data_IF_442909243114
#
_entry.id   IF_442909243114
#
_cell.length_a   1.000
_cell.length_b   1.000
_cell.length_c   1.000
_cell.angle_alpha   90.00
_cell.angle_beta   90.00
_cell.angle_gamma   90.00
#
_symmetry.space_group_name_H-M   'P 1'
#
loop_
_entity.id
_entity.type
_entity.pdbx_description
1 polymer ?
#
# COMPACT_ATOMS: atom_id res chain seq x y z
N UNK A 1 -3.94 -4.91 36.32
CA UNK A 1 -3.51 -3.28 35.02
C UNK A 1 -4.15 -3.25 33.73
N UNK A 2 -5.47 -2.49 34.05
CA UNK A 2 -5.89 -2.31 32.53
C UNK A 2 -4.97 -2.04 31.20
N UNK A 3 -5.83 -2.49 30.25
CA UNK A 3 -4.78 -2.04 29.13
C UNK A 3 -5.42 -1.51 28.56
N UNK A 4 -4.77 -0.21 28.28
CA UNK A 4 -5.26 1.17 27.55
C UNK A 4 -5.13 0.90 26.13
N UNK A 5 -6.12 0.21 25.72
CA UNK A 5 -6.24 0.77 23.90
C UNK A 5 -6.33 1.58 23.87
N UNK A 6 -5.13 2.27 23.67
CA UNK A 6 -5.09 3.84 22.60
C UNK A 6 -5.00 3.31 21.22
N UNK A 7 -6.56 3.67 20.65
CA UNK A 7 -6.66 3.76 19.53
C UNK A 7 -5.81 4.90 18.46
N UNK A 8 -4.84 3.85 17.86
CA UNK A 8 -4.18 4.81 16.78
C UNK A 8 -5.00 6.51 15.92
N UNK A 9 -4.63 7.20 16.17
CA UNK A 9 -5.67 8.70 15.89
C UNK A 9 -5.22 8.81 14.25
N UNK A 10 -6.41 8.48 13.63
CA UNK A 10 -5.55 8.69 12.33
C UNK A 10 -6.01 9.69 11.68
N UNK A 11 -6.88 10.66 12.50
CA UNK A 11 -6.86 12.45 11.94
C UNK A 11 -6.01 13.42 11.49
N UNK A 12 -4.65 12.70 11.96
CA UNK A 12 -3.48 13.93 11.92
C UNK A 12 -2.55 13.60 10.44
N UNK A 13 -3.43 12.89 9.65
CA UNK A 13 -2.49 12.69 8.44
C UNK A 13 -3.28 13.36 7.38
N UNK A 14 -2.77 14.19 6.67
CA UNK A 14 -3.27 14.91 5.44
C UNK A 14 -2.73 13.70 4.43
N UNK A 15 -3.57 12.70 4.30
CA UNK A 15 -3.11 11.93 2.28
C UNK A 15 -2.79 12.09 1.86
N UNK A 16 -1.82 12.81 1.59
CA UNK A 16 -1.28 13.10 -0.11
C UNK A 16 -1.56 12.35 -1.12
N UNK A 17 -3.29 12.00 -1.13
CA UNK A 17 -3.89 11.42 -2.15
C UNK A 17 -3.12 11.95 -3.82
N UNK A 18 -2.27 11.50 -4.16
CA UNK A 18 -1.95 11.52 -6.11
C UNK A 18 -3.16 10.89 -6.26
N UNK A 19 -4.34 11.57 -7.31
CA UNK A 19 -5.53 11.19 -7.70
C UNK A 19 -5.15 10.95 -8.89
N UNK A 20 -4.62 9.10 -9.11
CA UNK A 20 -3.99 9.15 -10.14
C UNK A 20 -4.41 7.67 -11.03
N UNK A 21 -5.59 7.12 -11.04
CA UNK A 21 -5.98 6.15 -12.04
C UNK A 21 -8.03 6.12 -12.54
N UNK A 22 -8.32 6.64 -13.50
CA UNK A 22 -9.45 6.51 -13.59
C UNK A 22 -9.75 5.98 -14.77
N UNK A 23 -9.91 4.34 -15.17
CA UNK A 23 -10.27 3.89 -16.54
C UNK A 23 -11.94 4.08 -17.10
N UNK A 24 -12.47 5.05 -17.95
CA UNK A 24 -13.76 4.98 -18.34
C UNK A 24 -13.62 5.07 -20.08
N UNK A 25 -14.11 3.69 -20.63
CA UNK A 25 -14.08 4.03 -22.09
C UNK A 25 -15.73 4.90 -21.97
N UNK A 26 -15.87 5.57 -22.07
CA UNK A 26 -17.65 6.53 -22.14
C UNK A 26 -17.56 7.87 -23.25
N UNK A 27 -18.70 6.94 -23.86
CA UNK A 27 -19.59 8.09 -24.11
C UNK A 27 -20.51 9.01 -23.77
N UNK A 28 -20.35 10.17 -24.20
CA UNK A 28 -20.99 11.80 -23.29
C UNK A 28 -22.02 12.35 -24.54
N UNK A 29 -23.05 12.14 -24.51
CA UNK A 29 -23.89 12.80 -25.11
C UNK A 29 -24.52 14.22 -23.85
N UNK A 30 -24.18 15.17 -24.61
CA UNK A 30 -24.32 16.61 -23.88
C UNK A 30 -25.75 17.50 -24.51
N UNK A 31 -26.67 17.52 -24.04
CA UNK A 31 -27.43 18.31 -24.12
C UNK A 31 -26.81 20.41 -24.02
N UNK A 32 -26.95 20.51 -25.76
CA UNK A 32 -26.04 21.92 -25.85
C UNK A 32 -25.97 23.20 -24.52
N UNK A 33 -24.57 23.27 -24.14
CA UNK A 33 -23.91 24.15 -23.83
C UNK A 33 -22.08 24.36 -24.60
N UNK A 34 -21.69 25.77 -24.98
CA UNK A 34 -20.72 26.04 -25.87
C UNK A 34 -19.32 25.73 -25.05
N UNK A 35 -18.16 26.32 -26.29
CA UNK A 35 -16.80 25.65 -25.56
C UNK A 35 -16.11 26.36 -24.52
N UNK A 36 -15.91 25.52 -23.03
CA UNK A 36 -14.80 25.79 -22.75
C UNK A 36 -13.91 25.02 -22.30
N UNK A 37 -12.83 25.02 -22.43
CA UNK A 37 -11.23 25.12 -21.88
C UNK A 37 -10.56 23.75 -21.49
N UNK A 38 -9.79 23.45 -22.25
CA UNK A 38 -8.88 22.33 -21.59
C UNK A 38 -7.50 22.90 -21.17
N UNK A 39 -7.92 21.89 -19.99
CA UNK A 39 -6.38 21.97 -19.50
C UNK A 39 -5.51 20.37 -19.74
N UNK A 40 -4.62 20.40 -20.27
CA UNK A 40 -3.73 18.95 -20.99
C UNK A 40 -3.07 18.95 -20.30
N UNK A 41 -2.37 18.18 -19.01
CA UNK A 41 -0.52 17.97 -18.47
C UNK A 41 -0.45 16.59 -19.65
N UNK A 42 0.65 16.80 -19.86
CA UNK A 42 1.43 15.72 -20.56
C UNK A 42 1.46 14.22 -20.03
N UNK A 43 0.97 13.28 -20.25
CA UNK A 43 1.66 11.67 -20.56
C UNK A 43 2.14 11.38 -21.75
N UNK A 44 3.13 10.45 -22.12
CA UNK A 44 3.23 10.39 -23.48
C UNK A 44 2.27 10.02 -24.73
N UNK A 45 1.69 9.70 -25.50
CA UNK A 45 0.59 10.27 -26.27
C UNK A 45 -0.61 9.05 -26.21
N UNK A 46 -1.64 9.93 -25.24
CA UNK A 46 -2.84 9.09 -24.60
C UNK A 46 -3.44 9.23 -26.32
N UNK A 47 -4.24 8.61 -26.21
CA UNK A 47 -5.00 8.52 -27.92
C UNK A 47 -5.94 8.91 -27.80
N UNK A 48 -6.94 9.68 -28.65
CA UNK A 48 -8.02 10.08 -28.46
C UNK A 48 -8.85 9.58 -28.01
N UNK A 49 -9.17 8.25 -27.77
CA UNK A 49 -10.29 7.80 -27.48
C UNK A 49 -10.81 7.69 -25.88
N UNK A 50 -9.42 7.80 -24.92
CA UNK A 50 -9.58 7.77 -23.77
C UNK A 50 -9.68 9.03 -22.82
N UNK A 51 -10.95 9.44 -22.47
CA UNK A 51 -11.21 10.42 -21.62
C UNK A 51 -10.97 9.85 -19.95
N UNK A 52 -10.08 11.46 -19.56
CA UNK A 52 -9.61 11.67 -18.42
C UNK A 52 -10.35 12.66 -17.41
N UNK A 53 -11.00 12.32 -16.21
CA UNK A 53 -11.17 13.21 -15.21
C UNK A 53 -10.71 13.18 -14.23
N UNK A 54 -9.87 14.10 -13.51
CA UNK A 54 -9.23 14.22 -12.41
C UNK A 54 -9.99 14.98 -11.50
N UNK A 55 -10.02 14.93 -10.01
CA UNK A 55 -10.73 15.43 -8.71
C UNK A 55 -12.11 14.86 -8.84
N UNK A 56 -12.42 13.62 -9.16
CA UNK A 56 -13.60 12.78 -9.23
C UNK A 56 -13.69 12.17 -7.78
N UNK A 57 -14.72 11.98 -6.97
CA UNK A 57 -15.13 10.80 -5.81
C UNK A 57 -15.75 10.31 -6.63
N UNK A 58 -15.75 8.76 -6.24
CA UNK A 58 -16.61 8.06 -6.96
C UNK A 58 -18.14 7.77 -5.65
N UNK A 59 -18.93 7.99 -5.73
CA UNK A 59 -20.33 7.82 -5.02
C UNK A 59 -21.00 6.05 -4.97
N UNK A 60 -22.20 6.31 -4.45
CA UNK A 60 -23.12 4.56 -5.11
C UNK A 60 -23.05 4.33 -6.32
N UNK A 61 -22.97 3.31 -6.85
CA UNK A 61 -23.67 2.91 -8.27
C UNK A 61 -25.28 3.00 -7.60
N UNK A 62 -25.88 3.70 -8.83
CA UNK A 62 -27.37 3.30 -9.19
C UNK A 62 -27.64 2.62 -10.68
N UNK A 63 -28.11 1.44 -10.45
CA UNK A 63 -28.29 0.93 -11.83
C UNK A 63 -27.95 1.61 -12.95
N UNK A 64 -26.75 0.96 -13.65
CA UNK A 64 -25.58 1.39 -14.62
C UNK A 64 -25.18 2.41 -14.58
N UNK A 65 -24.55 3.54 -13.73
CA UNK A 65 -23.47 4.66 -13.51
C UNK A 65 -23.33 4.92 -12.35
N UNK A 66 -22.06 5.79 -11.93
CA UNK A 66 -21.08 6.42 -11.02
C UNK A 66 -21.45 7.79 -10.84
N UNK A 67 -21.56 8.21 -9.82
CA UNK A 67 -21.31 10.02 -9.47
C UNK A 67 -19.78 10.13 -9.10
N UNK A 68 -19.83 11.51 -9.91
CA UNK A 68 -17.87 11.80 -9.30
C UNK A 68 -17.85 13.66 -9.60
N UNK A 69 -17.40 13.71 -8.70
CA UNK A 69 -16.86 15.06 -8.40
C UNK A 69 -15.76 16.17 -9.15
N UNK A 70 -16.40 17.34 -9.58
CA UNK A 70 -15.10 18.25 -9.71
C UNK A 70 -15.12 19.32 -9.16
N UNK A 71 -13.91 19.80 -8.93
CA UNK A 71 -13.94 20.98 -7.97
C UNK A 71 -14.00 22.04 -9.04
N UNK A 72 -14.30 23.55 -8.68
CA UNK A 72 -14.72 24.18 -7.95
C UNK A 72 -16.23 24.78 -7.71
N UNK A 73 -16.79 24.88 -6.36
CA UNK A 73 -17.71 25.82 -5.97
C UNK A 73 -19.38 25.42 -6.59
N UNK A 74 -19.62 24.14 -7.11
CA UNK A 74 -20.77 23.62 -7.15
C UNK A 74 -20.96 22.24 -6.95
N UNK A 75 -21.05 21.62 -6.11
CA UNK A 75 -21.50 19.80 -6.15
C UNK A 75 -22.29 19.61 -7.36
N UNK A 76 -22.58 19.02 -8.38
CA UNK A 76 -23.29 18.00 -9.42
C UNK A 76 -23.32 17.02 -9.21
N UNK A 77 -24.40 16.11 -8.73
CA UNK A 77 -24.04 14.55 -9.20
C UNK A 77 -24.00 14.50 -11.10
N UNK A 78 -22.97 13.39 -11.03
CA UNK A 78 -22.62 13.11 -12.25
C UNK A 78 -23.15 11.58 -12.59
N UNK A 79 -24.34 11.32 -13.30
CA UNK A 79 -24.06 9.87 -13.71
C UNK A 79 -23.10 9.18 -15.08
N UNK A 80 -22.35 8.36 -14.56
CA UNK A 80 -21.68 7.77 -16.07
C UNK A 80 -22.11 6.55 -16.35
N UNK A 81 -22.01 6.54 -17.40
CA UNK A 81 -22.39 4.47 -17.77
C UNK A 81 -21.64 4.08 -18.71
N UNK A 82 -21.14 2.81 -18.82
CA UNK A 82 -20.50 2.27 -19.26
C UNK A 82 -21.40 1.25 -20.33
N UNK A 83 -20.45 1.03 -21.38
CA UNK A 83 -21.37 0.34 -22.19
C UNK A 83 -20.85 -1.22 -22.33
N UNK A 84 -19.63 -1.34 -21.42
CA UNK A 84 -19.58 -3.15 -21.76
C UNK A 84 -19.52 -3.36 -19.83
N UNK A 85 -18.35 -2.67 -19.33
CA UNK A 85 -17.90 -2.93 -18.33
C UNK A 85 -17.67 -2.18 -17.34
N UNK A 86 -17.75 -2.17 -15.72
CA UNK A 86 -16.88 -1.20 -14.86
C UNK A 86 -15.67 -1.47 -14.20
N UNK A 87 -14.83 -1.13 -14.00
CA UNK A 87 -13.11 -1.56 -13.57
C UNK A 87 -13.15 -0.96 -12.06
N UNK A 88 -13.25 -1.49 -11.41
CA UNK A 88 -12.74 -0.53 -10.20
C UNK A 88 -10.92 -0.74 -9.71
N UNK A 89 -10.59 0.15 -9.40
CA UNK A 89 -8.94 0.55 -9.71
C UNK A 89 -8.79 1.27 -8.09
N UNK A 90 -10.05 1.55 -7.21
CA UNK A 90 -9.72 2.36 -5.65
C UNK A 90 -8.67 1.68 -5.00
N UNK A 91 -7.62 0.58 -4.93
CA UNK A 91 -6.92 0.19 -4.33
C UNK A 91 -7.37 -0.41 -3.21
N UNK A 92 -6.93 -1.10 -2.13
CA UNK A 92 -7.28 -2.10 -0.73
C UNK A 92 -8.09 -1.01 0.30
N UNK A 93 -8.54 -0.20 0.02
CA UNK A 93 -9.30 0.76 0.76
C UNK A 93 -10.47 1.46 0.36
N UNK A 94 -10.38 1.61 -0.69
CA UNK A 94 -11.34 2.82 -1.61
C UNK A 94 -12.58 1.36 -2.63
N UNK A 95 -11.74 0.32 -3.36
CA UNK A 95 -12.47 -0.70 -4.13
C UNK A 95 -13.61 -1.51 -3.22
N UNK A 96 -13.14 -1.90 -1.72
CA UNK A 96 -13.84 -2.57 -0.93
C UNK A 96 -15.15 -1.62 -0.52
N UNK A 97 -14.51 -0.71 0.17
CA UNK A 97 -15.51 0.63 0.46
C UNK A 97 -16.64 0.74 -0.41
N UNK A 98 -16.15 0.67 -1.84
CA UNK A 98 -16.90 1.70 -3.13
C UNK A 98 -17.83 0.06 -3.26
N UNK A 99 -18.16 -1.02 -3.36
CA UNK A 99 -18.97 -2.14 -3.03
C UNK A 99 -19.80 -1.74 -2.12
N UNK A 100 -18.97 -2.22 -0.58
CA UNK A 100 -20.04 -1.97 0.31
C UNK A 100 -21.39 -0.96 -0.18
N UNK A 101 -20.89 0.22 -0.32
CA UNK A 101 -21.54 1.55 -0.68
C UNK A 101 -22.58 1.31 -1.62
N UNK A 102 -22.14 0.42 -2.57
CA UNK A 102 -23.01 -0.23 -3.93
C UNK A 102 -23.68 -1.90 -3.14
N UNK A 103 -24.00 -1.75 -2.16
CA UNK A 103 -24.69 -3.34 -1.51
C UNK A 103 -24.01 -4.23 -1.69
N UNK A 104 -22.91 -4.37 -2.28
CA UNK A 104 -22.30 -5.64 -2.26
C UNK A 104 -20.80 -6.05 -1.00
N UNK A 105 -21.61 -6.95 -0.21
CA UNK A 105 -20.94 -7.06 1.16
C UNK A 105 -21.30 -8.36 1.70
N UNK A 106 -20.82 -8.06 3.45
CA UNK A 106 -21.51 -8.84 4.10
C UNK A 106 -23.05 -8.22 4.26
N UNK A 107 -24.31 -9.21 4.17
CA UNK A 107 -25.69 -8.81 4.43
C UNK A 107 -25.90 -8.20 5.60
N UNK A 108 -25.86 -8.01 6.69
CA UNK A 108 -25.92 -8.13 7.90
C UNK A 108 -24.61 -6.70 8.29
N UNK A 109 -23.91 -6.48 8.31
CA UNK A 109 -22.99 -5.43 7.88
C UNK A 109 -23.81 -4.03 7.65
N UNK A 110 -24.08 -4.37 6.15
CA UNK A 110 -24.71 -3.60 5.34
C UNK A 110 -26.74 -3.03 5.36
N UNK A 111 -27.18 -4.23 6.40
CA UNK A 111 -28.36 -4.05 6.52
C UNK A 111 -28.44 -3.09 7.85
N UNK A 112 -27.14 -2.94 9.04
CA UNK A 112 -26.94 -2.43 9.91
C UNK A 112 -27.00 -1.02 9.42
N UNK A 113 -26.71 -0.28 8.61
CA UNK A 113 -26.57 0.95 7.60
C UNK A 113 -27.42 1.22 6.77
N UNK A 114 -28.87 0.71 6.86
CA UNK A 114 -29.60 0.50 5.93
C UNK A 114 -29.17 1.14 4.39
N UNK A 115 -28.39 -0.03 3.95
CA UNK A 115 -27.89 -0.32 2.28
C UNK A 115 -28.75 -1.28 2.12
N UNK A 116 -29.10 -0.98 1.04
CA UNK A 116 -29.99 -2.62 0.46
C UNK A 116 -28.45 -3.34 -0.35
N UNK A 117 -28.87 -4.82 0.33
CA UNK A 117 -28.12 -5.55 -0.14
C UNK A 117 -28.51 -6.17 -1.63
N UNK A 118 -27.59 -5.92 -2.44
CA UNK A 118 -27.59 -6.30 -3.75
C UNK A 118 -26.99 -7.62 -3.96
N UNK A 119 -25.71 -7.99 -3.65
CA UNK A 119 -25.47 -8.78 -3.47
C UNK A 119 -24.38 -9.57 -2.31
N UNK A 120 -24.71 -10.21 -1.50
CA UNK A 120 -24.06 -11.22 -0.13
C UNK A 120 -22.60 -12.05 -0.73
N UNK A 121 -21.33 -10.84 -0.10
CA UNK A 121 -20.34 -11.34 -0.31
C UNK A 121 -18.96 -10.88 1.38
N UNK A 122 -19.53 -11.85 1.87
CA UNK A 122 -18.99 -11.60 3.46
C UNK A 122 -17.08 -11.35 2.83
N UNK A 123 -16.59 -11.24 2.16
CA UNK A 123 -15.32 -11.62 1.92
C UNK A 123 -15.07 -9.82 1.76
N UNK A 124 -15.50 -9.17 1.22
CA UNK A 124 -15.79 -8.06 0.66
C UNK A 124 -15.16 -6.76 2.28
N UNK A 125 -14.14 -6.59 2.14
CA UNK A 125 -13.31 -5.64 3.12
C UNK A 125 -12.53 -6.59 4.36
N UNK A 126 -12.77 -8.20 4.27
CA UNK A 126 -11.78 -8.90 5.05
C UNK A 126 -10.80 -9.06 4.41
N UNK A 127 -9.57 -9.34 5.31
CA UNK A 127 -8.75 -10.59 4.93
C UNK A 127 -7.47 -9.18 4.66
N UNK A 128 -7.22 -8.27 5.01
CA UNK A 128 -6.61 -6.72 4.93
C UNK A 128 -5.61 -7.68 5.19
N UNK A 129 -4.53 -7.39 4.81
CA UNK A 129 -3.14 -7.68 4.91
C UNK A 129 -1.83 -6.13 4.54
N UNK A 130 -0.92 -6.36 5.18
CA UNK A 130 -0.33 -4.90 4.80
C UNK A 130 1.08 -5.48 5.40
N UNK A 131 2.12 -4.79 5.03
CA UNK A 131 3.62 -5.42 6.07
C UNK A 131 3.44 -4.25 6.70
N UNK A 132 4.01 -4.42 8.13
CA UNK A 132 4.23 -3.64 9.18
C UNK A 132 6.00 -3.89 8.95
N UNK A 133 6.76 -2.80 10.03
CA UNK A 133 8.06 -2.13 9.71
C UNK A 133 8.15 -1.20 10.71
N UNK A 134 9.71 -1.65 11.23
CA UNK A 134 10.42 -1.24 12.38
C UNK A 134 11.69 -0.45 11.94
N UNK A 135 12.02 0.58 12.81
CA UNK A 135 13.37 1.40 12.62
C UNK A 135 14.08 0.73 13.20
N UNK A 136 15.61 0.28 13.03
CA UNK A 136 16.35 0.28 13.69
C UNK A 136 17.62 1.21 13.49
N UNK A 137 17.65 2.27 14.11
CA UNK A 137 18.64 3.64 14.26
C UNK A 137 19.87 3.21 14.74
N UNK A 138 20.94 3.87 13.92
CA UNK A 138 21.64 4.06 14.83
C UNK A 138 22.81 5.37 14.78
N UNK A 139 23.44 6.16 15.48
CA UNK A 139 23.72 7.48 15.57
C UNK A 139 25.00 6.79 14.44
N UNK A 140 25.22 8.32 12.91
CA UNK A 140 26.93 8.01 12.52
C UNK A 140 27.94 8.76 13.09
N UNK A 141 29.17 8.25 13.24
CA UNK A 141 30.04 8.95 13.10
C UNK A 141 30.74 10.24 12.16
N UNK A 142 30.52 9.27 11.13
CA UNK A 142 30.58 10.05 10.27
C UNK A 142 30.30 11.46 9.29
N UNK A 143 30.72 12.36 8.86
CA UNK A 143 29.60 13.41 8.13
C UNK A 143 28.85 12.65 6.96
N UNK A 144 28.70 11.47 6.89
CA UNK A 144 28.27 11.16 5.17
C UNK A 144 26.88 10.50 5.08
N UNK A 145 25.93 11.41 5.74
CA UNK A 145 24.74 11.02 5.84
C UNK A 145 23.78 12.05 5.44
N UNK A 146 22.45 12.20 4.76
CA UNK A 146 21.67 12.84 4.45
C UNK A 146 21.87 14.16 5.18
N UNK A 147 22.25 14.45 6.51
CA UNK A 147 21.55 15.55 7.46
C UNK A 147 22.64 16.30 6.97
N UNK A 148 23.83 16.23 6.38
CA UNK A 148 24.52 17.67 6.46
C UNK A 148 23.74 17.84 4.90
N UNK A 149 23.09 17.47 4.44
CA UNK A 149 22.12 18.11 2.91
C UNK A 149 21.15 18.79 3.40
N UNK A 150 20.25 18.73 4.27
CA UNK A 150 19.12 19.82 5.12
C UNK A 150 19.27 21.10 5.59
N UNK A 151 20.77 21.48 5.27
CA UNK A 151 21.23 23.37 5.37
C UNK A 151 20.03 24.16 4.54
N UNK A 152 19.19 24.83 4.35
CA UNK A 152 18.52 25.70 3.88
C UNK A 152 19.45 25.97 2.47
N UNK A 153 20.99 26.57 2.69
CA UNK A 153 21.12 26.51 1.44
C UNK A 153 21.90 25.53 0.35
N UNK A 154 22.20 24.70 0.91
CA UNK A 154 22.20 23.16 0.49
C UNK A 154 20.72 22.79 -0.17
N UNK A 155 19.84 22.61 0.66
CA UNK A 155 18.80 22.07 0.00
C UNK A 155 18.27 23.09 -1.41
N UNK A 156 18.60 24.38 -1.46
CA UNK A 156 18.47 25.44 -2.13
C UNK A 156 19.19 25.10 -3.49
N UNK A 157 20.82 24.57 -3.42
CA UNK A 157 21.83 24.67 -4.10
C UNK A 157 21.36 23.02 -4.85
N UNK A 158 21.03 21.46 -4.39
CA UNK A 158 20.12 20.43 -5.11
C UNK A 158 19.05 20.94 -5.63
N UNK A 159 17.97 21.55 -5.15
CA UNK A 159 16.84 21.92 -6.34
C UNK A 159 17.18 22.82 -7.52
N UNK A 160 17.83 23.90 -7.61
CA UNK A 160 18.97 24.51 -8.49
C UNK A 160 19.16 23.07 -9.40
N UNK A 161 20.40 22.22 -8.60
CA UNK A 161 20.76 21.78 -9.55
C UNK A 161 19.85 20.20 -10.45
N UNK A 162 18.91 19.98 -9.35
CA UNK A 162 17.91 19.42 -10.32
C UNK A 162 17.16 20.12 -11.07
N UNK A 163 16.72 21.06 -11.09
CA UNK A 163 16.03 21.96 -11.81
C UNK A 163 16.83 22.23 -13.80
N UNK A 164 18.18 22.40 -12.94
CA UNK A 164 18.69 23.01 -14.15
C UNK A 164 19.20 20.94 -15.39
N UNK A 165 19.96 20.31 -14.17
CA UNK A 165 20.64 18.90 -14.79
C UNK A 165 19.63 17.75 -14.49
N UNK A 166 19.00 17.73 -14.15
CA UNK A 166 17.88 16.68 -13.60
C UNK A 166 18.96 15.95 -12.84
N UNK A 167 20.15 16.18 -11.94
CA UNK A 167 21.18 14.90 -11.46
C UNK A 167 21.29 15.65 -10.03
N UNK A 168 21.42 14.78 -8.96
CA UNK A 168 21.94 14.97 -7.95
C UNK A 168 21.26 14.24 -7.14
N UNK A 169 21.22 15.11 -5.52
CA UNK A 169 20.50 14.61 -4.74
C UNK A 169 19.00 14.80 -4.41
N UNK A 170 18.31 15.50 -5.60
CA UNK A 170 17.19 15.86 -5.65
C UNK A 170 16.60 14.70 -6.88
N UNK A 171 17.38 13.83 -7.18
CA UNK A 171 16.76 12.96 -8.46
C UNK A 171 16.51 11.45 -7.84
N UNK A 172 17.22 11.52 -6.28
CA UNK A 172 16.80 10.40 -5.99
C UNK A 172 16.11 9.61 -4.54
N UNK A 173 15.54 9.08 -4.42
CA UNK A 173 14.74 8.39 -3.27
C UNK A 173 15.79 8.09 -2.04
N UNK A 174 16.56 7.79 -2.15
CA UNK A 174 17.51 7.68 -1.08
C UNK A 174 17.50 6.59 -0.40
N UNK A 175 16.47 5.43 -1.00
CA UNK A 175 16.96 4.21 -1.01
C UNK A 175 17.90 2.91 -1.86
N UNK A 176 19.22 3.44 -1.91
CA UNK A 176 19.79 3.00 -2.28
C UNK A 176 20.66 1.60 -2.31
N UNK A 177 19.79 0.82 -1.07
CA UNK A 177 20.18 -0.36 -0.43
C UNK A 177 19.12 -1.31 0.59
N UNK A 178 19.23 -2.29 0.30
CA UNK A 178 18.13 -2.93 0.87
C UNK A 178 18.61 -4.63 0.82
N UNK A 179 17.77 -5.82 1.61
CA UNK A 179 17.89 -6.84 0.97
C UNK A 179 16.66 -7.40 1.72
N UNK A 180 17.09 -9.29 1.07
CA UNK A 180 15.88 -9.94 2.31
C UNK A 180 16.41 -10.77 2.66
N UNK A 181 16.01 -11.67 3.80
CA UNK A 181 16.75 -12.88 4.56
C UNK A 181 15.64 -13.03 5.34
N UNK A 182 15.71 -14.71 5.47
CA UNK A 182 15.54 -15.41 6.21
C UNK A 182 15.75 -15.39 7.55
N UNK A 183 14.18 -15.14 8.09
CA UNK A 183 14.47 -14.94 9.81
C UNK A 183 14.68 -16.67 10.43
N UNK A 184 14.73 -17.31 9.91
CA UNK A 184 15.17 -18.54 10.95
C UNK A 184 15.57 -19.51 9.74
N UNK A 185 16.07 -20.53 9.95
CA UNK A 185 15.80 -22.04 9.28
C UNK A 185 14.56 -22.45 8.86
N UNK A 186 14.69 -23.01 8.06
CA UNK A 186 13.21 -23.93 7.32
C UNK A 186 12.26 -23.08 6.85
N UNK A 187 12.38 -21.60 6.65
CA UNK A 187 11.16 -20.93 5.82
C UNK A 187 12.02 -20.46 4.31
N UNK A 188 11.17 -21.30 3.84
CA UNK A 188 10.96 -21.51 2.27
C UNK A 188 11.37 -20.51 1.41
N UNK A 189 10.98 -19.05 1.37
CA UNK A 189 11.20 -17.75 0.82
C UNK A 189 12.14 -16.85 1.93
N UNK A 190 12.46 -15.68 1.71
CA UNK A 190 13.09 -14.75 2.26
C UNK A 190 12.10 -13.54 2.90
N UNK A 191 11.73 -13.97 3.75
CA UNK A 191 10.04 -13.41 4.55
C UNK A 191 10.60 -11.98 5.53
N UNK A 192 11.89 -11.85 5.53
CA UNK A 192 12.26 -10.17 6.01
C UNK A 192 12.57 -9.33 4.92
N UNK A 193 12.21 -8.58 4.98
CA UNK A 193 12.65 -7.09 4.04
C UNK A 193 13.55 -5.98 4.82
N UNK A 194 14.63 -5.37 4.18
CA UNK A 194 15.32 -4.51 4.94
C UNK A 194 15.10 -3.33 3.39
N UNK A 195 14.91 -1.96 3.91
CA UNK A 195 15.39 -0.85 3.19
C UNK A 195 16.28 -0.03 4.02
N UNK A 196 17.17 0.11 3.70
CA UNK A 196 18.52 0.96 4.28
C UNK A 196 18.31 2.53 4.30
N UNK A 197 18.19 3.51 5.17
CA UNK A 197 18.42 4.92 4.94
C UNK A 197 19.74 5.66 5.20
N UNK A 198 20.47 6.33 4.85
CA UNK A 198 21.38 7.04 5.22
C UNK A 198 20.83 8.54 5.94
N UNK A 199 19.70 8.46 6.68
CA UNK A 199 18.77 9.57 8.10
C UNK A 199 18.29 8.70 8.67
N UNK A 200 18.04 9.37 9.72
CA UNK A 200 17.41 8.64 10.71
C UNK A 200 15.87 9.77 10.41
N UNK A 201 14.56 8.78 10.09
CA UNK A 201 13.60 9.36 10.08
C UNK A 201 12.55 9.31 11.18
N UNK A 202 12.27 10.62 11.85
CA UNK A 202 11.29 10.68 12.87
C UNK A 202 9.90 10.76 12.43
N UNK A 203 9.20 10.60 12.81
CA UNK A 203 7.74 11.08 12.45
C UNK A 203 7.76 11.48 11.29
N UNK A 204 7.53 10.00 10.47
CA UNK A 204 7.39 9.91 8.80
C UNK A 204 8.17 11.06 8.19
N UNK A 205 9.27 11.75 8.69
CA UNK A 205 10.30 12.69 8.39
C UNK A 205 9.92 14.28 8.60
N UNK A 206 8.96 14.41 9.31
CA UNK A 206 8.47 15.72 10.04
C UNK A 206 9.36 16.31 10.82
N UNK A 207 10.02 15.36 11.67
CA UNK A 207 10.93 15.61 12.24
C UNK A 207 12.44 15.71 12.28
N UNK A 208 13.11 16.89 11.94
CA UNK A 208 14.49 16.62 11.52
C UNK A 208 15.38 15.89 12.49
N UNK A 209 16.11 15.05 11.77
CA UNK A 209 17.05 14.61 13.04
C UNK A 209 18.57 15.58 13.66
N UNK A 210 19.21 15.70 14.64
CA UNK A 210 19.97 16.89 15.37
C UNK A 210 20.83 16.07 14.95
N UNK A 211 21.56 15.01 14.28
CA UNK A 211 22.56 14.79 14.16
C UNK A 211 22.99 13.41 13.27
N UNK A 212 24.48 13.35 12.88
CA UNK A 212 24.27 12.26 11.39
C UNK A 212 23.87 10.59 11.89
N UNK A 213 22.85 10.21 10.90
CA UNK A 213 22.54 9.33 11.56
C UNK A 213 21.90 8.05 10.42
N UNK A 214 21.65 6.68 10.53
CA UNK A 214 21.03 5.88 9.19
C UNK A 214 20.59 4.81 9.97
N UNK A 215 19.47 4.68 9.51
CA UNK A 215 18.78 3.06 9.67
C UNK A 215 18.37 2.43 8.64
N UNK A 216 17.92 0.81 9.50
CA UNK A 216 17.28 0.08 8.51
C UNK A 216 15.86 0.03 9.06
N UNK A 217 14.86 0.35 8.13
CA UNK A 217 13.27 -0.29 7.89
C UNK A 217 13.49 -1.44 7.78
N UNK A 218 12.85 -2.26 8.22
CA UNK A 218 12.82 -3.72 8.47
C UNK A 218 11.51 -4.33 8.85
N UNK A 219 10.67 -5.43 7.98
CA UNK A 219 9.65 -6.32 8.74
C UNK A 219 9.31 -7.72 8.24
N UNK A 220 8.54 -8.37 8.58
CA UNK A 220 8.01 -9.40 7.81
C UNK A 220 7.18 -8.86 6.85
N UNK A 221 7.43 -9.68 5.49
CA UNK A 221 6.60 -9.82 4.37
C UNK A 221 5.55 -10.65 3.97
N UNK A 222 5.51 -11.84 4.84
CA UNK A 222 4.09 -12.88 4.66
C UNK A 222 3.51 -12.86 5.89
N UNK A 223 3.26 -11.31 6.71
CA UNK A 223 2.62 -11.22 8.28
C UNK A 223 0.98 -12.25 8.23
N UNK A 224 0.66 -12.89 9.25
CA UNK A 224 -0.42 -13.83 9.23
C UNK A 224 -1.45 -13.19 9.64
N UNK A 225 -1.50 -12.36 10.77
CA UNK A 225 -2.35 -11.51 11.12
C UNK A 225 -2.94 -11.37 9.84
N UNK A 226 -4.62 -11.39 10.01
CA UNK A 226 -5.28 -10.64 9.00
C UNK A 226 -6.33 -9.29 10.14
N UNK A 227 -6.63 -8.40 9.00
CA UNK A 227 -7.73 -7.27 9.17
C UNK A 227 -8.59 -7.28 8.70
N UNK A 228 -9.25 -6.33 8.82
CA UNK A 228 -10.72 -6.25 8.31
C UNK A 228 -10.85 -4.19 7.66
N UNK A 229 -11.98 -3.96 6.82
CA UNK A 229 -12.52 -2.65 5.99
C UNK A 229 -13.90 -2.82 6.31
N UNK A 230 -14.39 -1.88 7.63
CA UNK A 230 -15.71 -1.85 7.72
C UNK A 230 -16.63 -0.40 7.25
N UNK A 231 -17.61 -0.06 6.33
CA UNK A 231 -18.52 1.35 6.56
C UNK A 231 -18.55 1.50 8.04
N UNK A 232 -18.50 2.40 8.52
CA UNK A 232 -18.86 3.40 9.79
C UNK A 232 -20.60 3.77 9.08
N UNK A 233 -20.85 4.46 8.38
CA UNK A 233 -22.46 4.78 8.27
C UNK A 233 -21.92 4.85 6.34
N UNK A 234 -23.44 4.52 5.79
CA UNK A 234 -23.93 4.95 4.72
C UNK A 234 -23.68 6.59 3.83
N UNK A 235 -22.79 7.28 4.54
CA UNK A 235 -22.06 8.32 3.64
C UNK A 235 -20.74 8.41 3.49
N UNK A 236 -20.97 8.30 1.85
CA UNK A 236 -19.75 8.12 0.71
C UNK A 236 -18.70 9.16 1.14
N UNK A 237 -18.71 10.16 2.20
CA UNK A 237 -17.54 10.79 2.34
C UNK A 237 -17.23 10.52 4.02
N UNK A 238 -18.14 9.82 4.63
CA UNK A 238 -17.45 9.32 5.65
C UNK A 238 -16.52 8.36 5.88
N UNK A 239 -14.87 8.41 6.61
CA UNK A 239 -14.01 7.24 6.69
C UNK A 239 -14.59 5.90 7.12
N UNK A 240 -14.02 4.38 6.77
CA UNK A 240 -14.21 3.20 6.97
C UNK A 240 -13.69 3.10 8.02
N UNK A 241 -14.10 2.31 9.13
CA UNK A 241 -13.42 1.86 9.84
C UNK A 241 -12.55 0.68 9.47
N UNK A 242 -11.10 0.78 10.19
CA UNK A 242 -9.94 0.01 9.67
C UNK A 242 -9.33 -0.74 10.55
N UNK A 243 -8.97 -1.97 11.12
CA UNK A 243 -8.49 -2.59 11.94
C UNK A 243 -7.72 -3.26 11.02
N UNK A 244 -6.42 -3.29 10.79
CA UNK A 244 -5.11 -4.16 10.56
C UNK A 244 -4.46 -5.47 10.97
N UNK A 245 -5.27 -5.45 12.58
CA UNK A 245 -5.11 -6.75 13.55
C UNK A 245 -3.46 -6.70 13.57
N UNK A 246 -2.41 -6.05 13.43
CA UNK A 246 -1.28 -6.44 13.52
C UNK A 246 -0.80 -7.00 14.84
N UNK A 247 0.02 -7.87 14.54
CA UNK A 247 0.90 -8.18 15.64
C UNK A 247 -0.39 -9.55 16.31
N UNK A 248 -1.26 -9.95 16.10
CA UNK A 248 -2.59 -10.73 16.56
C UNK A 248 -1.76 -11.74 16.28
N UNK A 249 -0.70 -12.68 15.44
CA UNK A 249 -0.72 -13.76 15.41
C UNK A 249 1.02 -14.15 16.86
N UNK A 250 1.16 -14.97 17.11
CA UNK A 250 2.78 -15.43 17.67
C UNK A 250 3.35 -15.64 16.46
N UNK A 251 3.41 -15.67 15.43
CA UNK A 251 4.39 -16.16 13.92
C UNK A 251 4.49 -14.31 13.58
N UNK A 252 3.90 -13.34 13.21
CA UNK A 252 3.99 -11.86 13.14
C UNK A 252 4.84 -11.71 14.06
N UNK A 253 4.32 -11.57 15.65
CA UNK A 253 5.20 -11.08 17.16
C UNK A 253 6.79 -11.98 17.01
N UNK A 254 7.15 -12.89 16.33
CA UNK A 254 8.32 -13.73 16.57
C UNK A 254 9.33 -13.11 15.40
N UNK A 255 8.49 -13.13 14.19
CA UNK A 255 9.74 -12.62 13.30
C UNK A 255 9.31 -10.91 13.25
N UNK A 256 8.87 -9.89 13.97
CA UNK A 256 9.21 -8.83 13.65
C UNK A 256 10.80 -8.44 15.02
N UNK A 257 10.43 -9.59 16.26
CA UNK A 257 11.59 -9.82 17.03
C UNK A 257 12.69 -10.59 16.58
N UNK A 258 12.52 -11.31 15.40
CA UNK A 258 13.94 -11.68 14.55
C UNK A 258 14.38 -10.52 14.16
N UNK A 259 13.52 -9.80 12.95
CA UNK A 259 14.06 -8.81 12.17
C UNK A 259 14.94 -7.63 13.48
N UNK A 260 14.53 -7.32 14.33
CA UNK A 260 15.58 -6.40 15.43
C UNK A 260 16.46 -6.80 15.85
N UNK A 261 16.30 -8.31 16.17
CA UNK A 261 17.84 -9.17 16.54
C UNK A 261 18.70 -9.01 15.11
N UNK A 262 18.37 -9.63 13.59
CA UNK A 262 19.16 -9.64 12.63
C UNK A 262 19.38 -8.20 12.24
N UNK A 263 18.77 -7.19 12.60
CA UNK A 263 19.39 -5.90 12.02
C UNK A 263 20.86 -5.60 12.85
N UNK A 264 20.26 -5.70 14.24
CA UNK A 264 21.43 -5.37 15.12
C UNK A 264 22.78 -6.26 14.83
N UNK A 265 22.77 -7.50 14.35
CA UNK A 265 23.74 -8.43 14.11
C UNK A 265 24.36 -7.94 13.07
N UNK A 266 24.06 -7.28 11.40
CA UNK A 266 24.44 -6.72 10.38
C UNK A 266 24.69 -5.59 10.52
N UNK A 267 24.11 -5.13 12.15
CA UNK A 267 24.62 -3.13 12.25
C UNK A 267 26.00 -3.57 12.99
N UNK A 268 26.17 -4.35 13.86
CA UNK A 268 27.68 -4.72 14.38
C UNK A 268 28.50 -5.26 13.42
N UNK A 269 28.79 -5.11 11.94
CA UNK A 269 29.39 -5.86 11.08
C UNK A 269 30.75 -4.75 10.96
N UNK A 270 31.94 -5.17 11.11
CA UNK A 270 33.64 -4.61 10.99
C UNK A 270 32.97 -3.88 9.78
N UNK A 271 32.46 -4.07 8.76
CA UNK A 271 32.02 -2.86 7.19
C UNK A 271 31.49 -1.46 8.17
N UNK A 272 30.86 -1.93 9.67
CA UNK A 272 29.67 -0.50 9.92
C UNK A 272 30.97 0.32 10.90
N UNK A 273 32.19 -0.19 11.10
CA UNK A 273 33.09 0.11 12.66
C UNK A 273 33.32 1.62 12.93
N UNK A 274 33.65 1.98 11.47
CA UNK A 274 34.34 3.51 10.92
C UNK A 274 32.71 4.34 10.93
N UNK A 275 31.99 3.72 11.06
CA UNK A 275 30.34 4.67 11.16
C UNK A 275 29.17 4.78 11.94
N UNK A 276 29.31 3.57 12.46
CA UNK A 276 28.82 3.05 14.06
C UNK A 276 29.15 4.03 15.14
N UNK A 277 27.55 4.63 15.30
CA UNK A 277 27.69 5.09 16.69
C UNK A 277 26.93 4.86 17.35
N UNK A 278 26.49 5.05 18.56
CA UNK A 278 25.48 4.53 19.52
C UNK A 278 23.94 4.03 18.80
N UNK A 279 23.26 2.68 19.17
CA UNK A 279 22.14 2.82 19.00
C UNK A 279 21.18 3.59 19.12
N UNK A 280 20.59 4.58 18.71
CA UNK A 280 18.80 5.31 19.58
C UNK A 280 17.81 4.70 19.35
N UNK A 281 17.21 3.89 18.13
CA UNK A 281 16.39 2.90 18.87
C UNK A 281 16.68 1.63 17.86
N UNK A 282 15.98 0.30 19.02
CA UNK A 282 15.73 0.17 20.16
C UNK A 282 15.87 1.32 21.31
N UNK A 283 17.68 1.03 21.37
CA UNK A 283 18.57 1.82 22.08
C UNK A 283 19.08 0.44 23.37
N UNK A 284 20.15 0.54 23.70
CA UNK A 284 20.68 -0.18 24.58
C UNK A 284 19.80 -0.98 25.63
N UNK A 285 19.09 -0.53 26.07
CA UNK A 285 18.42 -1.01 27.36
C UNK A 285 16.75 -1.95 26.46
N UNK A 286 16.89 -1.78 25.61
CA UNK A 286 15.70 -2.95 25.33
C UNK A 286 16.60 -4.36 24.21
N UNK A 287 16.78 -4.90 25.60
CA UNK A 287 17.71 -6.20 25.05
C UNK A 287 16.71 -7.54 25.11
N UNK A 288 15.82 -7.99 26.53
CA UNK A 288 15.08 -9.11 26.26
C UNK A 288 14.10 -9.00 25.40
N UNK A 289 13.36 -10.36 24.94
CA UNK A 289 12.83 -11.07 24.18
C UNK A 289 11.32 -9.48 24.20
N UNK A 290 11.06 -9.90 25.62
CA UNK A 290 9.57 -8.97 25.93
C UNK A 290 10.07 -7.51 25.75
N UNK A 291 11.07 -6.74 25.68
CA UNK A 291 11.32 -5.90 25.79
C UNK A 291 11.09 -5.09 23.87
N UNK A 292 11.99 -6.38 23.38
CA UNK A 292 11.90 -6.04 21.78
C UNK A 292 10.42 -5.90 21.40
N UNK A 293 9.52 -6.99 22.03
CA UNK A 293 8.22 -7.02 21.38
C UNK A 293 7.48 -5.87 22.07
N UNK A 294 7.37 -4.94 22.93
CA UNK A 294 6.71 -3.72 23.48
C UNK A 294 7.09 -2.75 22.94
N UNK A 295 8.77 -2.40 22.52
CA UNK A 295 9.22 -1.44 21.37
C UNK A 295 8.56 -1.80 20.25
N UNK A 296 8.47 -3.14 19.45
CA UNK A 296 7.78 -3.49 18.38
C UNK A 296 6.44 -2.84 18.32
N UNK A 297 5.33 -3.07 19.70
CA UNK A 297 4.27 -2.80 19.39
C UNK A 297 3.97 -1.25 19.39
N UNK A 298 5.31 -0.53 20.01
CA UNK A 298 4.90 0.72 20.18
C UNK A 298 5.10 2.10 19.06
N UNK A 299 6.46 1.27 18.13
CA UNK A 299 6.83 1.99 17.20
C UNK A 299 6.87 0.86 16.00
N UNK A 300 5.95 0.28 15.57
CA UNK A 300 6.21 0.40 14.51
C UNK A 300 4.90 0.76 13.76
N UNK A 301 5.38 0.81 11.96
CA UNK A 301 4.11 1.47 11.03
C UNK A 301 3.71 0.41 9.72
N UNK A 302 3.00 1.24 9.47
CA UNK A 302 2.54 0.78 8.06
C UNK A 302 3.43 1.03 6.81
N UNK A 303 3.68 -0.23 6.26
CA UNK A 303 4.80 0.22 5.26
C UNK A 303 3.97 0.35 3.82
N UNK A 304 2.71 0.75 3.80
CA UNK A 304 2.15 1.38 2.93
C UNK A 304 1.25 0.35 1.51
N UNK A 305 1.51 -0.87 2.50
CA UNK A 305 1.54 -2.15 1.35
C UNK A 305 -0.14 -2.63 1.71
N UNK A 306 -1.07 -2.00 1.90
CA UNK A 306 -2.42 -2.58 2.37
C UNK A 306 -2.91 -3.18 1.50
N UNK A 307 -3.49 -4.42 1.44
CA UNK A 307 -4.37 -5.28 0.06
C UNK A 307 -4.95 -6.75 0.48
N UNK A 308 -5.39 -7.15 -0.70
CA UNK A 308 -6.38 -8.54 -0.09
C UNK A 308 -7.85 -8.27 0.46
N UNK A 309 -8.03 -7.19 0.49
CA UNK A 309 -9.66 -6.70 0.94
C UNK A 309 -10.67 -6.96 -0.34
N UNK A 310 -10.86 -7.50 -1.57
CA UNK A 310 -11.53 -7.93 -2.14
C UNK A 310 -10.39 -9.23 -2.79
N UNK A 311 -10.17 -10.27 -2.18
CA UNK A 311 -9.41 -11.44 -2.30
C UNK A 311 -10.14 -12.01 -3.65
N UNK A 312 -9.25 -12.41 -4.11
CA UNK A 312 -9.55 -13.39 -5.68
C UNK A 312 -9.51 -14.91 -5.05
N UNK A 313 -10.46 -15.87 -5.52
CA UNK A 313 -10.59 -17.43 -4.97
C UNK A 313 -11.17 -18.09 -6.38
N UNK A 314 -11.39 -19.55 -6.24
CA UNK A 314 -12.04 -20.14 -6.54
C UNK A 314 -13.40 -19.99 -6.55
N UNK A 315 -14.57 -20.70 -7.52
CA UNK A 315 -15.51 -21.17 -7.55
C UNK A 315 -15.88 -21.76 -5.71
N UNK A 316 -16.58 -21.27 -5.00
CA UNK A 316 -17.05 -22.28 -3.78
C UNK A 316 -16.53 -21.67 -2.43
N UNK A 317 -15.34 -20.80 -2.92
CA UNK A 317 -14.73 -19.92 -1.97
C UNK A 317 -15.88 -18.96 -0.77
N UNK A 318 -16.05 -19.49 0.12
CA UNK A 318 -17.58 -17.94 0.48
C UNK A 318 -16.82 -16.73 0.84
N UNK A 319 -15.42 -16.65 0.71
CA UNK A 319 -14.57 -15.42 1.40
C UNK A 319 -13.96 -14.94 -0.25
N UNK A 320 -14.43 -15.34 -0.80
CA UNK A 320 -13.39 -14.62 -2.60
C UNK A 320 -14.87 -13.92 -2.80
N UNK A 321 -14.24 -12.51 -3.65
CA UNK A 321 -14.70 -11.72 -3.96
C UNK A 321 -14.50 -11.50 -5.38
N UNK A 322 -13.28 -11.55 -5.96
CA UNK A 322 -13.49 -12.19 -7.53
C UNK A 322 -13.29 -13.43 -8.31
N UNK A 323 -13.32 -13.82 -9.07
CA UNK A 323 -12.91 -14.84 -9.87
C UNK A 323 -11.21 -14.70 -10.36
N UNK A 324 -11.03 -16.02 -11.03
CA UNK A 324 -9.75 -15.55 -12.01
C UNK A 324 -9.20 -14.76 -12.81
N UNK A 325 -10.57 -14.43 -13.37
CA UNK A 325 -10.90 -13.34 -14.23
C UNK A 325 -11.24 -12.07 -13.72
N UNK A 326 -11.14 -12.35 -12.08
CA UNK A 326 -10.64 -10.65 -12.04
C UNK A 326 -12.49 -10.22 -11.49
N UNK A 327 -13.67 -11.08 -12.21
CA UNK A 327 -14.88 -10.46 -12.00
C UNK A 327 -15.83 -10.59 -10.52
N UNK A 328 -16.50 -9.56 -10.28
CA UNK A 328 -16.79 -9.84 -8.95
C UNK A 328 -18.05 -10.86 -9.07
N UNK A 329 -17.68 -11.78 -8.12
CA UNK A 329 -18.96 -12.96 -7.39
C UNK A 329 -20.10 -12.65 -7.61
N UNK A 330 -21.23 -13.24 -8.33
CA UNK A 330 -22.78 -12.80 -8.69
C UNK A 330 -23.20 -11.51 -9.05
N UNK A 331 -22.29 -10.30 -9.97
CA UNK A 331 -22.17 -9.35 -10.17
C UNK A 331 -22.13 -9.53 -11.89
N UNK A 332 -22.60 -9.21 -13.22
CA UNK A 332 -22.64 -8.97 -14.32
C UNK A 332 -21.72 -7.68 -14.54
N UNK A 333 -20.47 -7.68 -15.20
CA UNK A 333 -20.44 -6.41 -15.88
C UNK A 333 -19.58 -5.53 -14.76
N UNK A 334 -18.55 -5.97 -13.76
CA UNK A 334 -18.14 -5.64 -12.85
C UNK A 334 -16.99 -6.52 -12.08
N UNK A 335 -15.69 -5.91 -12.60
CA UNK A 335 -14.15 -6.30 -11.71
C UNK A 335 -13.85 -5.18 -10.87
N UNK A 336 -12.65 -5.94 -10.17
CA UNK A 336 -11.81 -5.23 -9.31
C UNK A 336 -10.74 -5.62 -10.00
N UNK A 337 -9.78 -4.40 -10.44
CA UNK A 337 -8.26 -4.69 -10.38
C UNK A 337 -7.34 -3.89 -10.09
N UNK A 338 -6.52 -4.18 -8.75
CA UNK A 338 -5.82 -3.28 -8.20
C UNK A 338 -5.02 -4.53 -6.61
N UNK A 339 -4.50 -3.52 -5.99
CA UNK A 339 -3.97 -4.85 -5.16
C UNK A 339 -4.90 -5.62 -3.87
N UNK A 340 -6.20 -4.69 -4.34
CA UNK A 340 -6.86 -5.45 -2.69
C UNK A 340 -7.51 -7.20 -3.41
N UNK A 341 -7.10 -7.43 -5.04
CA UNK A 341 -7.86 -8.73 -5.36
C UNK A 341 -6.57 -10.14 -4.44
N UNK A 342 -5.70 -9.41 -4.70
CA UNK A 342 -4.32 -10.48 -3.76
C UNK A 342 -4.79 -11.32 -2.73
N UNK A 343 -4.88 -12.60 -3.20
CA UNK A 343 -4.94 -13.68 -2.39
C UNK A 343 -4.52 -13.51 -1.02
N UNK A 344 -3.15 -13.22 -0.96
CA UNK A 344 -2.57 -13.12 -0.08
C UNK A 344 -1.26 -11.95 -0.08
N UNK A 345 -0.86 -11.39 0.50
CA UNK A 345 0.24 -10.26 0.27
C UNK A 345 1.71 -10.84 -0.06
N UNK A 346 2.27 -10.36 -1.10
CA UNK A 346 3.21 -10.91 -1.68
C UNK A 346 4.91 -10.14 -1.00
N UNK A 347 5.92 -11.08 -1.30
CA UNK A 347 6.90 -10.36 -0.68
C UNK A 347 7.67 -9.83 -1.43
N UNK A 348 8.02 -8.05 -0.90
CA UNK A 348 8.52 -7.25 -1.20
C UNK A 348 7.15 -5.92 -1.60
N UNK A 349 7.76 -4.87 -2.35
CA UNK A 349 6.91 -3.73 -2.15
C UNK A 349 5.79 -4.30 -3.67
N UNK A 350 4.68 -3.94 -3.18
CA UNK A 350 3.61 -3.90 -4.17
C UNK A 350 3.74 -3.00 -4.88
N UNK A 351 3.78 -2.61 -5.37
CA UNK A 351 3.62 -1.41 -6.63
C UNK A 351 4.04 -2.33 -8.23
N UNK A 352 5.21 -3.11 -8.04
CA UNK A 352 5.21 -4.21 -9.45
C UNK A 352 4.63 -4.77 -9.76
N UNK A 353 4.17 -6.06 -8.43
CA UNK A 353 2.78 -6.91 -8.45
C UNK A 353 1.82 -6.08 -8.96
N UNK A 354 1.37 -5.17 -8.57
CA UNK A 354 -0.06 -4.25 -8.67
C UNK A 354 -0.31 -4.12 -10.31
N UNK A 355 1.00 -4.03 -10.75
CA UNK A 355 0.89 -3.44 -12.28
C UNK A 355 0.90 -4.35 -13.15
N UNK A 356 1.58 -5.72 -12.64
CA UNK A 356 1.27 -6.81 -13.18
C UNK A 356 0.58 -7.69 -13.39
N UNK A 357 -0.38 -7.33 -12.21
CA UNK A 357 -1.57 -8.22 -11.94
C UNK A 357 -2.70 -7.05 -13.02
N UNK A 358 -2.45 -6.47 -12.90
CA UNK A 358 -2.92 -4.88 -13.46
C UNK A 358 -2.76 -5.37 -15.52
N UNK A 359 -1.70 -5.35 -16.10
CA UNK A 359 -1.57 -6.09 -17.13
C UNK A 359 -2.21 -7.19 -17.90
N UNK A 360 -1.91 -8.25 -16.74
CA UNK A 360 -2.63 -9.79 -17.10
C UNK A 360 -4.21 -9.23 -17.21
N UNK A 361 -4.72 -8.70 -16.16
CA UNK A 361 -5.99 -8.39 -16.13
C UNK A 361 -7.06 -7.67 -17.40
N UNK A 362 -5.75 -6.77 -18.37
CA UNK A 362 -6.16 -5.90 -19.32
C UNK A 362 -5.86 -6.98 -20.39
N UNK A 363 -5.02 -8.14 -20.32
CA UNK A 363 -4.89 -9.01 -21.61
C UNK A 363 -6.45 -9.67 -21.20
N UNK A 364 -7.17 -10.31 -20.23
CA UNK A 364 -7.85 -11.32 -19.99
C UNK A 364 -9.17 -10.37 -20.52
N UNK A 365 -9.61 -8.94 -20.25
CA UNK A 365 -10.55 -8.11 -20.56
C UNK A 365 -10.42 -7.97 -22.17
N UNK A 366 -9.17 -7.60 -22.83
CA UNK A 366 -9.23 -8.23 -24.69
C UNK A 366 -9.26 -9.03 -24.94
N UNK A 367 -9.63 -10.46 -24.04
CA UNK A 367 -9.71 -11.55 -24.87
C UNK A 367 -8.14 -12.20 -25.79
N UNK A 368 -6.98 -11.79 -25.25
CA UNK A 368 -5.96 -11.82 -25.04
C UNK A 368 -5.22 -12.98 -24.57
N UNK A 369 -3.98 -14.24 -25.21
CA UNK A 369 -3.40 -14.58 -24.69
C UNK A 369 -2.58 -14.36 -23.63
N UNK A 370 -2.16 -14.83 -22.36
CA UNK A 370 -1.42 -14.51 -21.37
C UNK A 370 0.06 -14.93 -21.99
N UNK A 371 1.31 -14.25 -21.89
CA UNK A 371 2.40 -14.54 -22.07
C UNK A 371 3.04 -15.59 -21.61
N UNK A 372 3.48 -16.51 -22.33
CA UNK A 372 4.26 -17.82 -21.73
C UNK A 372 5.14 -17.74 -20.61
N UNK A 373 5.02 -18.37 -19.93
CA UNK A 373 5.96 -18.40 -18.27
C UNK A 373 7.12 -18.40 -18.69
N UNK A 374 7.74 -17.41 -17.67
CA UNK A 374 8.93 -16.88 -17.85
C UNK A 374 10.19 -18.52 -17.70
N UNK A 375 11.09 -18.71 -18.36
CA UNK A 375 11.94 -19.96 -17.74
C UNK A 375 13.06 -19.33 -17.31
N UNK A 376 13.05 -18.02 -16.88
CA UNK A 376 14.50 -17.51 -16.58
C UNK A 376 14.84 -18.60 -15.36
N UNK A 377 16.04 -18.76 -14.68
CA UNK A 377 16.27 -19.30 -13.49
C UNK A 377 16.37 -18.23 -12.60
N UNK A 378 15.89 -19.48 -11.40
CA UNK A 378 15.58 -18.45 -10.10
C UNK A 378 16.18 -19.19 -9.65
N UNK A 379 17.07 -18.35 -8.37
CA UNK A 379 17.89 -19.16 -7.10
C UNK A 379 17.05 -19.74 -6.30
N UNK A 380 17.35 -21.38 -6.30
CA UNK A 380 17.16 -22.25 -4.98
C UNK A 380 18.36 -22.73 -4.21
N UNK A 381 18.02 -22.50 -3.22
CA UNK A 381 19.15 -22.98 -1.66
C UNK A 381 18.99 -24.55 -1.92
N UNK A 382 20.35 -24.83 -1.73
CA UNK A 382 20.10 -26.22 -1.59
C UNK A 382 19.73 -27.04 -0.48
N UNK A 383 19.71 -26.48 0.76
CA UNK A 383 18.83 -26.83 1.81
C UNK A 383 18.34 -25.41 2.39
N UNK A 384 17.31 -25.35 3.47
CA UNK A 384 16.44 -24.47 4.33
C UNK A 384 17.34 -24.39 5.91
N UNK A 385 18.00 -25.12 6.31
CA UNK A 385 18.06 -25.69 7.39
C UNK A 385 19.31 -24.97 8.07
N UNK A 386 20.09 -24.01 7.01
CA UNK A 386 20.98 -23.64 7.47
C UNK A 386 21.55 -21.49 6.90
N UNK A 387 20.25 -21.56 5.65
CA UNK A 387 20.39 -20.85 5.10
C UNK A 387 19.64 -19.18 6.36
N UNK A 388 19.89 -18.18 6.35
CA UNK A 388 19.87 -17.15 6.90
C UNK A 388 19.25 -15.95 5.47
#
# INVERSE_FOLDING_TARGET
>A
METQNRSVNWHDFPLYVLPRLVIFNVRVTFPNQGPAGLFAERFSPCRSEQKRRSSCRVGRPVENGYQARVSDSKVFPLQVRAAKEVILSGGSINSPRLLMLSGIGDADDLQKLDIPVIQHLPGVGQNLQDHLEVHVQQACTQPVTLYSALQPHRMAMIGVRWFITRTGLGATNHMEAGGFIRSRPGVEHPDIQYHFFPSAVYDLGRVTSEQHAYQAQVGPMRPTSRGYLKLKSADPHAHPLLDPNYLSTHQDVLEMRLSIKHTREILAQKAFDTFRGAEIGPGHSVQSDKDIDAYVRQHSKCGYHPSCTCKMGAEGDKMAVVDAETRVFGVENLRVVDASIMPSIVSGNLNAPTIMLSEKAADIIKGEPPLSKSTAPVYQPETLDTQR
#
